data_IF_776842894486
#
_entry.id   IF_776842894486
#
_cell.length_a   1.000
_cell.length_b   1.000
_cell.length_c   1.000
_cell.angle_alpha   90.00
_cell.angle_beta   90.00
_cell.angle_gamma   90.00
#
_symmetry.space_group_name_H-M   'P 1'
#
loop_
_entity.id
_entity.type
_entity.pdbx_description
1 polymer ?
#
# COMPACT_ATOMS: atom_id res chain seq x y z
N UNK A 1 2.01 10.85 4.57
CA UNK A 1 1.28 9.78 3.79
C UNK A 1 0.41 8.90 3.98
N UNK A 2 -0.08 8.79 5.20
CA UNK A 2 -1.72 8.04 5.29
C UNK A 2 -2.59 9.17 5.27
N UNK A 3 -2.13 10.48 5.41
CA UNK A 3 -3.41 11.15 5.41
C UNK A 3 -3.82 11.69 3.48
N UNK A 4 -2.68 11.47 3.14
CA UNK A 4 -2.22 11.66 1.29
C UNK A 4 -3.54 10.89 0.61
N UNK A 5 -3.02 9.29 1.31
CA UNK A 5 -3.84 8.30 0.92
C UNK A 5 -5.12 8.35 0.96
N UNK A 6 -5.72 8.48 2.36
CA UNK A 6 -7.04 9.11 2.86
C UNK A 6 -7.62 10.30 1.68
N UNK A 7 -7.29 10.96 1.83
CA UNK A 7 -7.25 12.66 0.85
C UNK A 7 -7.51 11.94 -1.02
N UNK A 8 -6.77 11.15 -0.92
CA UNK A 8 -7.02 10.45 -2.81
C UNK A 8 -7.97 9.96 -2.84
N UNK A 9 -8.40 8.89 -1.98
CA UNK A 9 -9.56 8.10 -1.88
C UNK A 9 -10.86 8.91 -1.86
N UNK A 10 -10.77 9.55 -1.18
CA UNK A 10 -11.80 10.64 -0.57
C UNK A 10 -12.30 12.10 -2.35
N UNK A 11 -10.86 13.11 -2.51
CA UNK A 11 -11.21 13.49 -3.42
C UNK A 11 -11.27 12.46 -4.74
N UNK A 12 -10.78 11.65 -5.35
CA UNK A 12 -11.01 10.73 -6.17
C UNK A 12 -12.71 10.34 -6.31
N UNK A 13 -13.00 9.56 -5.11
CA UNK A 13 -14.07 9.11 -4.64
C UNK A 13 -13.48 7.38 -5.39
N UNK A 14 -12.90 6.55 -5.69
CA UNK A 14 -12.72 5.61 -5.86
C UNK A 14 -10.49 5.74 -5.75
N UNK A 15 -10.17 3.96 -6.31
CA UNK A 15 -8.95 4.41 -6.26
C UNK A 15 -7.78 4.64 -7.42
N UNK A 16 -7.26 6.04 -7.36
CA UNK A 16 -6.47 6.17 -8.60
C UNK A 16 -5.01 6.42 -8.22
N UNK A 17 -4.28 5.38 -8.68
CA UNK A 17 -2.99 4.80 -7.91
C UNK A 17 -2.38 6.64 -8.31
N UNK A 18 -2.38 7.29 -9.60
CA UNK A 18 -1.95 8.38 -10.13
C UNK A 18 -2.06 9.23 -9.11
N UNK A 19 -3.52 9.44 -8.59
CA UNK A 19 -3.25 10.60 -7.73
C UNK A 19 -2.78 10.29 -6.49
N UNK A 20 -2.78 9.11 -5.99
CA UNK A 20 -2.07 8.60 -4.54
C UNK A 20 -0.78 8.99 -5.18
N UNK A 21 0.29 8.89 -6.12
CA UNK A 21 1.65 9.53 -5.85
C UNK A 21 1.74 11.01 -6.56
N UNK A 22 0.37 11.57 -7.24
CA UNK A 22 0.34 13.19 -6.70
C UNK A 22 0.41 13.61 -5.47
N UNK A 23 -0.24 12.72 -4.87
CA UNK A 23 -0.46 14.00 -3.36
C UNK A 23 0.71 13.11 -2.53
N UNK A 24 1.32 12.05 -2.45
CA UNK A 24 2.76 11.75 -2.24
C UNK A 24 3.96 12.50 -2.44
N UNK A 25 3.94 12.69 -3.68
CA UNK A 25 4.88 13.90 -4.15
C UNK A 25 4.61 15.50 -3.87
N UNK A 26 3.59 15.57 -3.59
CA UNK A 26 3.40 17.17 -2.70
C UNK A 26 3.36 16.71 -1.18
N UNK A 27 3.08 15.62 -0.39
CA UNK A 27 4.04 15.53 0.54
C UNK A 27 5.56 15.75 0.61
N UNK A 28 6.50 15.27 -0.24
CA UNK A 28 7.77 15.25 -0.44
C UNK A 28 8.66 16.36 -0.59
N UNK A 29 7.45 16.93 -1.45
CA UNK A 29 7.98 18.30 -2.25
C UNK A 29 7.86 19.18 -1.42
N UNK A 30 6.45 19.33 -0.67
CA UNK A 30 6.40 20.88 -0.42
C UNK A 30 5.73 20.52 1.52
N UNK A 31 5.39 19.35 1.71
CA UNK A 31 5.43 18.95 3.26
C UNK A 31 3.56 19.13 3.12
N UNK A 32 2.70 18.72 1.94
CA UNK A 32 1.67 18.29 2.17
C UNK A 32 1.18 17.62 3.10
N UNK A 33 0.24 18.13 3.77
CA UNK A 33 -0.30 16.71 5.22
C UNK A 33 0.68 16.56 5.93
N UNK A 34 2.18 17.42 6.17
CA UNK A 34 2.58 16.77 7.34
C UNK A 34 2.95 17.48 8.57
N UNK A 35 3.15 17.09 9.35
CA UNK A 35 3.26 17.46 10.95
C UNK A 35 3.76 18.27 11.06
N UNK A 36 4.95 18.86 10.47
CA UNK A 36 5.99 19.56 10.79
C UNK A 36 5.99 20.56 9.43
N UNK A 37 4.84 20.77 8.79
CA UNK A 37 5.24 21.72 7.71
C UNK A 37 5.70 21.33 6.50
N UNK A 38 7.06 20.48 6.71
CA UNK A 38 7.61 19.88 5.63
C UNK A 38 7.73 18.64 5.56
N UNK A 39 8.45 17.49 4.76
CA UNK A 39 8.72 16.51 4.31
C UNK A 39 9.99 16.17 5.88
N UNK A 40 9.34 14.76 5.90
CA UNK A 40 10.46 14.65 7.30
C UNK A 40 10.41 12.61 7.23
N UNK A 41 11.46 12.11 7.59
CA UNK A 41 11.59 10.77 7.52
C UNK A 41 11.09 9.94 6.98
N UNK A 42 10.98 10.38 5.22
CA UNK A 42 11.06 9.90 4.37
C UNK A 42 11.49 8.43 3.74
N UNK A 43 11.53 7.09 3.83
CA UNK A 43 12.07 5.97 3.25
C UNK A 43 12.84 6.05 1.78
N UNK A 44 13.73 5.83 1.70
CA UNK A 44 14.42 5.55 0.44
C UNK A 44 13.96 4.82 -0.66
N UNK A 45 13.51 3.64 -0.69
CA UNK A 45 12.52 3.22 -1.47
C UNK A 45 11.17 3.94 -2.05
N UNK A 46 10.38 4.88 -0.97
CA UNK A 46 9.16 5.46 -1.17
C UNK A 46 9.88 7.25 -1.98
N UNK A 47 11.44 7.82 -1.61
CA UNK A 47 11.88 8.78 -2.21
C UNK A 47 11.83 8.20 -3.80
N UNK A 48 12.30 7.24 -4.14
CA UNK A 48 12.93 6.81 -5.12
C UNK A 48 11.62 6.66 -6.26
N UNK A 49 10.83 5.80 -5.47
CA UNK A 49 9.66 5.65 -6.29
C UNK A 49 9.14 7.01 -6.85
N UNK A 50 8.78 7.98 -6.01
CA UNK A 50 8.74 9.61 -6.63
C UNK A 50 9.36 10.07 -7.41
N UNK A 51 10.59 9.78 -7.02
CA UNK A 51 11.67 10.78 -8.09
C UNK A 51 11.36 10.17 -9.49
N UNK A 52 11.01 8.23 -9.45
CA UNK A 52 10.98 7.74 -10.65
C UNK A 52 9.34 8.24 -11.22
N UNK A 53 8.68 8.70 -10.60
CA UNK A 53 6.85 8.91 -10.47
C UNK A 53 6.90 10.12 -11.05
N UNK A 54 7.87 11.30 -10.83
CA UNK A 54 8.06 12.35 -11.83
C UNK A 54 8.74 12.56 -12.54
N UNK A 55 10.07 11.61 -13.46
CA UNK A 55 10.30 11.24 -14.34
C UNK A 55 9.68 10.96 -15.47
N UNK A 56 8.74 9.74 -14.80
CA UNK A 56 7.69 9.40 -15.89
C UNK A 56 6.62 10.65 -16.40
N UNK A 57 6.37 11.35 -15.00
CA UNK A 57 5.45 12.43 -15.44
C UNK A 57 5.94 13.67 -16.41
N UNK A 58 7.50 13.49 -16.40
CA UNK A 58 7.81 14.46 -17.81
C UNK A 58 8.11 14.15 -19.19
N UNK A 59 8.38 12.41 -18.97
CA UNK A 59 8.35 11.73 -20.45
C UNK A 59 6.81 12.23 -20.89
N UNK A 60 5.67 11.50 -20.28
CA UNK A 60 4.25 11.27 -20.25
C UNK A 60 3.79 12.68 -21.16
N UNK A 61 4.24 13.50 -20.55
CA UNK A 61 3.79 15.17 -20.72
C UNK A 61 4.53 15.48 -21.74
N UNK A 62 5.61 15.06 -22.64
CA UNK A 62 6.14 15.20 -23.76
C UNK A 62 5.58 14.55 -24.44
N UNK A 63 5.51 13.17 -24.45
CA UNK A 63 4.74 12.29 -25.40
C UNK A 63 3.45 12.41 -25.68
N UNK A 64 2.48 12.85 -24.84
CA UNK A 64 1.24 13.20 -25.29
C UNK A 64 1.17 14.60 -25.48
N UNK A 65 2.29 15.42 -25.27
CA UNK A 65 1.91 16.94 -25.78
C UNK A 65 1.20 18.04 -24.89
N UNK A 66 1.30 17.37 -23.48
CA UNK A 66 0.88 17.68 -22.33
C UNK A 66 1.66 18.71 -21.25
N UNK A 67 0.60 20.03 -20.93
CA UNK A 67 1.45 21.23 -20.17
C UNK A 67 1.97 20.11 -18.90
N UNK A 68 3.14 20.15 -18.68
CA UNK A 68 3.86 20.02 -17.52
C UNK A 68 3.37 19.86 -16.27
N UNK A 69 2.81 21.22 -16.23
CA UNK A 69 2.10 22.10 -14.79
C UNK A 69 1.03 21.77 -14.79
N UNK A 70 0.49 20.89 -15.42
CA UNK A 70 -1.00 20.44 -15.37
C UNK A 70 -0.69 18.60 -15.42
N UNK A 71 0.00 18.03 -15.09
CA UNK A 71 -0.12 16.42 -15.12
C UNK A 71 -0.39 16.26 -13.83
N UNK A 72 -0.41 17.11 -12.78
CA UNK A 72 -1.10 16.84 -11.11
C UNK A 72 -2.47 16.87 -11.19
N UNK A 73 -3.08 17.40 -12.19
CA UNK A 73 -4.58 17.87 -12.48
C UNK A 73 -4.97 16.05 -13.77
N UNK A 74 -3.80 15.56 -13.62
CA UNK A 74 -4.17 14.40 -15.22
C UNK A 74 -5.54 13.77 -14.56
N UNK A 75 -6.69 13.58 -15.27
CA UNK A 75 -7.53 13.02 -14.98
C UNK A 75 -7.97 12.27 -15.93
N UNK A 76 -8.08 12.33 -17.24
CA UNK A 76 -8.30 11.73 -18.48
C UNK A 76 -8.48 10.31 -18.38
N UNK A 77 -9.32 9.47 -18.12
CA UNK A 77 -9.38 8.11 -18.27
C UNK A 77 -8.07 7.07 -18.95
N UNK A 78 -7.88 7.69 -19.86
CA UNK A 78 -7.23 6.98 -21.15
C UNK A 78 -5.57 7.15 -20.44
N UNK A 79 -5.19 8.61 -20.53
CA UNK A 79 -4.09 8.81 -19.87
C UNK A 79 -3.81 8.14 -18.57
N UNK A 80 -4.49 8.05 -17.41
CA UNK A 80 -4.61 7.22 -16.16
C UNK A 80 -4.23 5.69 -16.36
N UNK A 81 -4.96 5.20 -17.56
CA UNK A 81 -4.67 3.82 -17.57
C UNK A 81 -3.20 3.59 -18.14
N UNK A 82 -2.93 4.47 -19.40
CA UNK A 82 -1.37 4.49 -20.12
C UNK A 82 -0.52 5.03 -18.88
N UNK A 83 -0.52 5.75 -18.09
CA UNK A 83 0.42 5.98 -17.42
C UNK A 83 0.58 5.02 -16.42
N UNK A 84 2.12 4.60 -16.37
CA UNK A 84 2.72 3.22 -15.46
C UNK A 84 3.21 3.93 -13.69
N UNK A 85 2.59 3.59 -13.09
CA UNK A 85 2.08 3.76 -12.06
C UNK A 85 3.15 2.85 -11.18
N UNK A 86 3.41 1.61 -11.46
CA UNK A 86 4.16 1.39 -10.70
C UNK A 86 5.86 1.33 -11.13
N UNK A 87 6.14 2.46 -10.50
CA UNK A 87 7.48 3.47 -9.83
C UNK A 87 8.36 2.64 -9.49
N UNK A 88 7.98 1.27 -8.44
CA UNK A 88 9.52 0.58 -7.87
C UNK A 88 9.90 -0.47 -8.64
N UNK A 89 11.19 -0.76 -8.19
CA UNK A 89 11.79 -1.64 -8.50
C UNK A 89 11.22 -3.04 -8.01
N UNK A 90 11.30 -4.20 -8.32
CA UNK A 90 10.57 -5.85 -7.96
C UNK A 90 11.09 -6.37 -6.98
N UNK A 91 12.08 -5.80 -6.24
CA UNK A 91 12.57 -6.11 -5.08
C UNK A 91 12.55 -5.39 -3.50
N UNK A 92 12.04 -4.83 -4.02
CA UNK A 92 11.74 -3.15 -2.70
C UNK A 92 10.72 -3.57 -1.47
N UNK A 93 11.46 -4.63 -0.69
CA UNK A 93 10.45 -5.05 0.24
C UNK A 93 10.27 -4.30 1.53
N UNK A 94 10.27 -3.03 1.76
CA UNK A 94 10.32 -2.16 2.86
C UNK A 94 8.72 -2.56 3.86
N UNK A 95 8.94 -1.90 4.79
CA UNK A 95 7.85 -1.54 5.34
C UNK A 95 6.56 -0.38 5.07
N UNK A 96 6.47 0.50 4.11
CA UNK A 96 6.92 1.88 4.37
C UNK A 96 5.03 2.21 3.67
N UNK A 97 4.54 0.10 3.45
CA UNK A 97 3.72 0.17 2.49
C UNK A 97 2.42 -0.26 3.45
N UNK A 98 2.97 -0.52 4.48
CA UNK A 98 2.26 -1.42 6.00
C UNK A 98 1.73 0.19 6.38
N UNK A 99 2.75 1.12 6.92
CA UNK A 99 2.40 2.36 7.87
C UNK A 99 1.53 3.04 7.72
N UNK A 100 0.85 3.07 6.41
CA UNK A 100 -0.10 4.56 5.88
C UNK A 100 -1.31 3.22 4.77
N UNK A 101 -1.21 2.39 4.95
CA UNK A 101 -2.19 1.09 4.73
C UNK A 101 -3.73 1.48 5.05
N UNK A 102 -4.32 1.91 6.17
CA UNK A 102 -5.18 1.67 6.91
C UNK A 102 -6.21 2.12 6.16
N UNK A 103 -6.30 3.57 5.57
CA UNK A 103 -7.40 4.56 4.72
C UNK A 103 -8.32 3.23 3.34
N UNK A 104 -7.09 2.25 2.61
CA UNK A 104 -7.88 1.79 1.43
C UNK A 104 -8.94 0.89 2.23
N UNK A 105 -8.82 0.07 2.97
CA UNK A 105 -9.70 -0.93 3.59
C UNK A 105 -10.90 -0.52 4.35
N UNK A 106 -11.03 1.33 5.23
CA UNK A 106 -11.72 1.71 5.52
C UNK A 106 -12.82 2.45 4.20
N UNK A 107 -11.95 2.81 3.34
CA UNK A 107 -13.04 3.41 2.32
C UNK A 107 -13.71 2.57 1.56
N UNK A 108 -12.79 1.11 1.33
CA UNK A 108 -13.89 -0.02 0.32
C UNK A 108 -14.45 -1.03 1.39
N UNK A 109 -14.80 -0.97 2.59
CA UNK A 109 -15.36 -1.88 3.82
C UNK A 109 -16.46 -2.57 3.37
N UNK A 110 -17.20 -1.92 2.51
CA UNK A 110 -18.62 -2.58 1.79
C UNK A 110 -18.18 -3.34 1.20
N UNK A 111 -17.01 -3.67 -0.16
CA UNK A 111 -16.41 -4.10 -0.87
C UNK A 111 -15.48 -4.75 -0.56
N UNK A 112 -15.27 -6.16 -0.01
CA UNK A 112 -14.19 -6.70 0.76
C UNK A 112 -13.33 -7.19 -0.22
N UNK A 113 -13.58 -7.74 -1.40
CA UNK A 113 -12.23 -7.70 -2.61
C UNK A 113 -11.55 -6.60 -3.10
N UNK A 114 -12.36 -5.24 -3.59
CA UNK A 114 -11.70 -4.43 -4.09
C UNK A 114 -10.63 -3.36 -2.27
N UNK A 115 -11.33 -3.76 -1.44
CA UNK A 115 -10.47 -3.44 -0.17
C UNK A 115 -9.13 -4.28 -0.14
N UNK A 116 -9.03 -5.34 -0.27
CA UNK A 116 -8.07 -6.22 0.21
C UNK A 116 -7.33 -6.01 -1.41
N UNK A 117 -7.49 -6.30 -2.47
CA UNK A 117 -6.72 -6.04 -3.74
C UNK A 117 -6.06 -4.38 -3.91
N UNK A 118 -7.36 -3.71 -3.90
CA UNK A 118 -6.05 -2.18 -3.55
C UNK A 118 -5.02 -1.47 -2.61
N UNK A 119 -5.53 -2.92 -1.23
CA UNK A 119 -4.39 -2.72 -0.26
C UNK A 119 -3.04 -2.99 -0.76
N UNK A 120 -3.03 -3.79 -1.77
CA UNK A 120 -1.95 -4.35 -2.29
C UNK A 120 -1.49 -3.42 -3.14
N UNK A 121 -2.35 -2.90 -4.41
CA UNK A 121 -2.24 -2.41 -5.28
C UNK A 121 -1.38 -0.65 -4.94
N UNK A 122 -2.09 -0.34 -3.36
CA UNK A 122 -1.19 0.83 -2.78
C UNK A 122 -0.02 0.83 -2.13
N UNK A 123 0.40 -0.62 -1.78
CA UNK A 123 1.88 -0.92 -1.38
C UNK A 123 2.82 -0.64 -2.67
N UNK A 124 2.22 -1.20 -3.94
CA UNK A 124 3.17 -1.95 -4.58
C UNK A 124 3.86 -0.55 -5.17
N UNK A 125 3.31 0.60 -5.76
CA UNK A 125 3.73 1.36 -6.49
C UNK A 125 4.67 2.16 -6.45
N UNK A 126 5.46 1.76 -4.78
CA UNK A 126 6.33 2.40 -4.02
C UNK A 126 7.53 1.37 -3.20
N UNK A 127 6.76 0.04 -3.37
CA UNK A 127 7.53 -1.13 -2.98
C UNK A 127 6.99 -2.21 -3.75
N UNK A 128 7.98 -2.72 -4.93
CA UNK A 128 7.08 -3.16 -5.72
C UNK A 128 7.61 -4.72 -5.78
N UNK A 129 8.22 -5.41 -4.37
CA UNK A 129 7.64 -6.91 -4.15
C UNK A 129 6.86 -7.56 -3.75
N UNK A 130 6.68 -8.33 -4.22
CA UNK A 130 5.61 -9.33 -4.46
C UNK A 130 5.21 -9.77 -2.47
N UNK A 131 6.22 -9.82 -1.61
CA UNK A 131 6.01 -9.82 -0.23
C UNK A 131 5.39 -8.81 -0.06
N UNK A 132 5.39 -6.96 -0.52
CA UNK A 132 4.85 -5.95 -0.14
C UNK A 132 3.55 -6.00 -0.61
N UNK A 133 3.38 -6.02 -1.59
CA UNK A 133 2.02 -6.45 -2.04
C UNK A 133 0.91 -7.34 -1.59
N UNK A 134 1.73 -8.43 -0.85
CA UNK A 134 0.73 -9.85 -0.33
C UNK A 134 0.48 -9.40 1.32
N UNK A 135 1.77 -8.46 1.48
CA UNK A 135 1.62 -7.95 2.91
C UNK A 135 0.48 -7.10 3.16
N UNK A 136 0.58 -6.26 2.19
CA UNK A 136 -0.66 -5.29 2.56
C UNK A 136 -1.85 -5.68 2.29
N UNK A 137 -2.51 -6.90 0.90
CA UNK A 137 -3.06 -7.74 0.75
C UNK A 137 -3.82 -8.43 2.26
N UNK A 138 -3.10 -9.10 2.90
CA UNK A 138 -3.81 -9.54 4.13
C UNK A 138 -3.70 -8.83 5.45
N UNK A 139 -2.57 -7.96 5.61
CA UNK A 139 -3.12 -6.92 6.42
C UNK A 139 -4.49 -6.26 6.31
N UNK A 140 -4.99 -5.74 4.82
CA UNK A 140 -6.00 -5.07 4.60
C UNK A 140 -7.49 -5.94 4.97
N UNK A 141 -7.44 -7.64 4.81
CA UNK A 141 -7.93 -8.63 5.00
C UNK A 141 -8.69 -8.34 6.61
N UNK A 142 -7.21 -8.67 7.21
CA UNK A 142 -7.49 -7.91 8.50
C UNK A 142 -8.35 -7.37 9.07
N UNK A 143 -8.04 -6.10 8.38
CA UNK A 143 -8.87 -4.74 9.09
C UNK A 143 -10.09 -4.81 8.49
N UNK A 144 -10.93 -5.60 7.37
CA UNK A 144 -11.94 -5.66 7.10
C UNK A 144 -12.47 -6.93 8.02
N UNK A 145 -11.94 -8.01 8.68
CA UNK A 145 -12.44 -8.92 9.15
C UNK A 145 -13.00 -8.48 10.48
N UNK A 146 -11.96 -7.51 11.22
CA UNK A 146 -12.19 -6.19 12.23
C UNK A 146 -13.61 -5.34 11.97
N UNK A 147 -13.34 -4.68 10.98
CA UNK A 147 -14.68 -3.87 10.54
C UNK A 147 -16.09 -4.66 10.39
N UNK A 148 -15.67 -6.04 10.00
CA UNK A 148 -16.95 -6.54 9.95
C UNK A 148 -17.73 -7.55 11.27
N UNK A 149 -16.71 -7.01 12.51
CA UNK A 149 -16.94 -7.83 13.74
C UNK A 149 -16.68 -8.89 14.30
N UNK A 150 -15.52 -9.50 13.30
CA UNK A 150 -14.75 -10.66 13.35
C UNK A 150 -14.15 -10.55 15.05
N UNK A 151 -14.11 -11.54 15.96
CA UNK A 151 -13.40 -11.43 17.04
C UNK A 151 -11.94 -11.66 16.78
N UNK A 152 -10.91 -11.04 17.93
CA UNK A 152 -9.26 -11.11 18.06
C UNK A 152 -9.07 -13.05 17.25
N UNK A 153 -9.98 -13.69 17.93
CA UNK A 153 -9.04 -15.04 17.92
C UNK A 153 -9.81 -15.69 16.23
N UNK A 154 -10.89 -15.19 15.73
CA UNK A 154 -11.08 -15.58 14.90
C UNK A 154 -10.00 -15.07 13.77
N UNK A 155 -9.92 -13.39 13.84
CA UNK A 155 -8.90 -12.80 12.92
C UNK A 155 -7.72 -13.36 12.84
N UNK A 156 -7.14 -13.80 14.44
CA UNK A 156 -5.78 -14.36 14.31
C UNK A 156 -5.78 -16.23 14.19
N UNK A 157 -6.36 -16.56 14.12
CA UNK A 157 -6.89 -18.05 13.88
C UNK A 157 -5.89 -18.77 12.35
N UNK A 158 -4.85 -19.82 12.91
CA UNK A 158 -4.27 -20.02 11.74
C UNK A 158 -5.05 -20.46 10.44
N UNK A 159 -6.26 -20.93 10.04
CA UNK A 159 -7.40 -20.86 9.26
C UNK A 159 -7.42 -19.80 8.84
N UNK A 160 -7.25 -18.43 9.43
CA UNK A 160 -7.95 -17.40 8.77
C UNK A 160 -7.72 -17.27 7.27
N UNK A 161 -6.74 -17.32 6.74
CA UNK A 161 -6.46 -17.07 5.60
C UNK A 161 -6.76 -18.55 4.81
N UNK A 162 -6.68 -19.88 4.85
CA UNK A 162 -7.21 -20.64 4.58
C UNK A 162 -8.55 -20.84 4.09
N UNK A 163 -9.16 -20.06 5.20
CA UNK A 163 -10.94 -20.48 5.27
C UNK A 163 -11.59 -18.75 4.51
N UNK A 164 -10.66 -17.91 4.06
CA UNK A 164 -11.26 -17.21 3.32
C UNK A 164 -10.31 -16.51 2.38
N UNK A 165 -9.76 -17.96 1.57
CA UNK A 165 -9.08 -17.77 0.37
C UNK A 165 -9.73 -16.94 -0.75
N UNK A 166 -11.13 -17.11 -1.03
CA UNK A 166 -11.91 -16.47 -1.74
C UNK A 166 -11.68 -14.50 -1.71
N UNK A 167 -11.25 -14.48 -0.50
CA UNK A 167 -11.27 -12.52 -0.41
C UNK A 167 -10.21 -11.98 -0.98
N UNK A 168 -9.23 -13.44 -1.50
CA UNK A 168 -8.14 -12.91 -2.28
C UNK A 168 -8.12 -13.39 -3.74
N UNK A 169 -9.68 -13.62 -4.18
CA UNK A 169 -9.48 -14.20 -5.46
C UNK A 169 -9.02 -15.36 -5.84
N UNK A 170 -8.84 -15.93 -4.87
CA UNK A 170 -8.12 -17.59 -4.80
C UNK A 170 -6.51 -17.47 -5.57
N UNK A 171 -5.44 -15.68 -5.51
CA UNK A 171 -4.63 -15.88 -5.84
C UNK A 171 -3.69 -16.37 -4.37
N UNK A 172 -2.75 -17.02 -4.35
CA UNK A 172 -1.79 -17.46 -3.24
C UNK A 172 -1.35 -16.37 -2.97
N UNK A 173 -1.14 -15.93 -1.38
CA UNK A 173 -0.16 -15.12 -0.85
C UNK A 173 1.44 -15.31 -1.14
N UNK A 174 2.62 -14.95 -1.32
CA UNK A 174 3.76 -15.45 -1.14
C UNK A 174 4.09 -16.43 -0.05
N UNK A 175 4.78 -17.03 -0.30
CA UNK A 175 4.83 -18.13 1.16
C UNK A 175 5.33 -17.36 2.36
N UNK A 176 6.44 -16.25 2.14
CA UNK A 176 6.47 -15.95 3.51
C UNK A 176 5.46 -15.13 4.32
N UNK A 177 4.21 -14.69 3.47
CA UNK A 177 3.41 -13.77 4.24
C UNK A 177 2.22 -15.10 4.90
N UNK A 178 2.34 -15.99 4.14
CA UNK A 178 1.68 -17.36 4.23
C UNK A 178 1.54 -18.06 5.93
N UNK A 179 3.45 -17.70 6.18
CA UNK A 179 3.87 -18.33 7.00
C UNK A 179 3.50 -17.34 7.86
N UNK A 180 3.14 -16.40 7.99
CA UNK A 180 2.72 -15.42 9.25
C UNK A 180 1.26 -16.00 9.39
N UNK A 181 0.58 -15.80 8.17
CA UNK A 181 -1.23 -16.10 8.02
C UNK A 181 -1.54 -17.52 8.76
N UNK A 182 -0.50 -18.05 9.17
CA UNK A 182 -0.31 -20.00 9.28
C UNK A 182 -0.18 -19.24 11.03
N UNK A 183 0.28 -18.21 11.62
CA UNK A 183 0.86 -18.46 13.24
C UNK A 183 1.88 -18.21 13.33
N UNK A 184 2.87 -17.91 12.40
CA UNK A 184 4.43 -17.67 13.00
C UNK A 184 4.68 -17.01 14.34
N UNK A 185 3.94 -15.65 14.29
CA UNK A 185 3.42 -14.73 15.41
C UNK A 185 3.28 -15.58 16.60
N UNK A 186 2.75 -16.42 16.73
CA UNK A 186 2.11 -16.69 18.05
C UNK A 186 3.06 -17.58 18.55
N UNK A 187 4.40 -17.57 18.38
CA UNK A 187 5.90 -17.75 19.23
C UNK A 187 5.75 -17.59 20.44
N UNK A 188 6.07 -18.11 21.76
CA UNK A 188 5.81 -18.13 22.74
C UNK A 188 7.73 -17.24 23.08
N UNK A 189 7.37 -16.07 23.64
CA UNK A 189 8.31 -15.42 23.82
C UNK A 189 8.82 -14.34 22.78
N UNK A 190 7.61 -13.56 21.93
CA UNK A 190 7.44 -12.48 21.10
C UNK A 190 8.66 -11.63 20.81
N UNK A 191 8.96 -10.28 21.32
CA UNK A 191 10.25 -9.62 21.01
C UNK A 191 11.35 -10.14 22.05
N UNK A 192 11.18 -10.88 22.65
CA UNK A 192 12.47 -11.40 23.35
C UNK A 192 13.17 -12.26 22.78
N UNK A 193 12.61 -13.51 22.00
CA UNK A 193 12.87 -14.27 21.17
C UNK A 193 12.81 -14.16 19.38
N UNK A 194 13.09 -13.28 19.31
CA UNK A 194 13.21 -12.43 17.92
C UNK A 194 12.29 -11.95 17.10
N UNK A 195 11.24 -11.57 17.41
CA UNK A 195 10.02 -10.65 16.48
C UNK A 195 10.59 -9.40 16.34
N UNK A 196 10.45 -8.82 15.71
CA UNK A 196 11.38 -7.17 15.47
C UNK A 196 10.45 -6.50 14.49
N UNK A 197 9.74 -5.43 15.17
CA UNK A 197 9.44 -4.85 13.43
C UNK A 197 10.67 -3.67 13.27
N UNK A 198 10.78 -4.29 12.36
CA UNK A 198 12.04 -3.40 11.59
C UNK A 198 11.49 -3.31 10.54
N UNK A 199 12.48 -2.48 9.28
CA UNK A 199 12.07 -2.09 8.11
C UNK A 199 11.95 -2.40 7.06
N UNK A 200 12.01 -4.44 7.27
CA UNK A 200 11.50 -5.52 6.39
C UNK A 200 10.19 -5.79 6.42
N UNK A 201 9.64 -5.84 5.46
CA UNK A 201 7.33 -5.41 5.28
C UNK A 201 7.14 -6.83 6.45
N UNK A 202 8.08 -8.47 6.12
CA UNK A 202 7.51 -9.44 6.58
C UNK A 202 7.58 -9.59 8.16
N UNK A 203 8.78 -9.25 8.65
CA UNK A 203 9.16 -8.79 10.03
C UNK A 203 8.42 -7.85 10.87
N UNK A 204 7.84 -6.95 10.00
CA UNK A 204 6.90 -5.38 10.11
C UNK A 204 5.77 -6.13 10.28
N UNK A 205 5.07 -7.17 9.53
CA UNK A 205 3.62 -8.05 9.86
C UNK A 205 3.73 -8.93 10.61
N UNK A 206 4.65 -9.67 11.01
CA UNK A 206 4.56 -10.65 12.48
C UNK A 206 4.92 -10.00 13.55
N UNK A 207 5.44 -8.70 13.47
CA UNK A 207 5.25 -8.12 14.93
C UNK A 207 4.20 -7.67 15.39
#
# INVERSE_FOLDING_TARGET
>A
MALCLANSLLARRDFIPYDQLVRYKWWYRFGYMSSTGQCFDIGAATSQSLREFERRQKIFSKEKCLPLNKMDQLSDEKFLEEFDTYCSEEDVAGNGALMRLAPVPLFFYRNKYAAIEFSGRSGQITHGDKKAYDACRFYGALIIAALRGFKKEQILAKNFYSAHRHWFGEEPLHKEIQEIAEGSFKKKGGYKKGIRGKGYIVKALEA
#
